data_IF_179170344244
#
_entry.id   IF_179170344244
#
_cell.length_a   1.000
_cell.length_b   1.000
_cell.length_c   1.000
_cell.angle_alpha   90.00
_cell.angle_beta   90.00
_cell.angle_gamma   90.00
#
_symmetry.space_group_name_H-M   'P 1'
#
loop_
_entity.id
_entity.type
_entity.pdbx_description
1 polymer ?
#
# COMPACT_ATOMS: atom_id res chain seq x y z
N UNK A 1 3.20 19.72 16.37
CA UNK A 1 2.07 20.26 15.00
C UNK A 1 2.40 18.43 14.09
N UNK A 2 0.79 18.47 14.03
CA UNK A 2 0.62 17.26 13.34
C UNK A 2 0.50 17.40 11.83
N UNK A 3 1.61 17.50 11.27
CA UNK A 3 1.72 17.25 9.38
C UNK A 3 0.80 16.49 9.00
N UNK A 4 -0.43 16.91 8.69
CA UNK A 4 -1.91 16.26 7.52
C UNK A 4 -0.57 15.82 6.96
N UNK A 5 -0.28 13.76 6.83
CA UNK A 5 0.29 13.66 5.50
C UNK A 5 -1.39 13.65 4.75
N UNK A 6 -0.97 14.13 3.28
CA UNK A 6 -1.69 14.11 1.97
C UNK A 6 -2.00 12.82 1.43
N UNK A 7 -2.85 12.07 1.82
CA UNK A 7 -3.18 10.12 1.06
C UNK A 7 -2.42 10.87 -0.44
N UNK A 8 -3.17 11.75 -1.50
CA UNK A 8 -2.86 11.91 -2.52
C UNK A 8 -1.37 12.10 -2.90
N UNK A 9 -1.12 13.06 -2.47
CA UNK A 9 0.60 13.75 -2.33
C UNK A 9 1.36 12.52 -2.41
N UNK A 10 1.47 11.93 -1.36
CA UNK A 10 1.93 10.51 -0.95
C UNK A 10 2.04 9.21 -2.46
N UNK A 11 1.18 9.26 -2.37
CA UNK A 11 0.57 8.52 -4.02
C UNK A 11 1.01 9.15 -4.78
N UNK A 12 1.02 10.05 -5.34
CA UNK A 12 1.79 10.67 -6.67
C UNK A 12 3.24 10.67 -6.11
N UNK A 13 3.72 11.08 -5.29
CA UNK A 13 5.10 10.78 -4.93
C UNK A 13 5.44 9.70 -5.10
N UNK A 14 4.83 8.25 -4.62
CA UNK A 14 5.33 6.79 -4.51
C UNK A 14 5.37 6.69 -6.10
N UNK A 15 4.23 7.07 -7.19
CA UNK A 15 3.90 6.74 -8.35
C UNK A 15 5.07 7.07 -9.45
N UNK A 16 5.72 8.49 -9.06
CA UNK A 16 6.78 8.93 -9.83
C UNK A 16 7.82 8.34 -9.18
N UNK A 17 7.84 8.06 -7.95
CA UNK A 17 9.66 7.24 -7.67
C UNK A 17 9.48 5.64 -8.33
N UNK A 18 8.29 5.01 -8.14
CA UNK A 18 8.14 3.50 -9.36
C UNK A 18 8.67 3.55 -10.62
N UNK A 19 8.14 4.89 -11.09
CA UNK A 19 8.55 5.15 -12.72
C UNK A 19 9.87 5.34 -12.70
N UNK A 20 10.34 6.11 -12.11
CA UNK A 20 11.83 6.58 -11.92
C UNK A 20 13.05 5.29 -11.75
N UNK A 21 12.64 4.46 -11.08
CA UNK A 21 13.13 2.78 -11.46
C UNK A 21 13.06 2.20 -12.22
N UNK A 22 11.64 1.87 -12.71
CA UNK A 22 11.37 1.33 -13.87
C UNK A 22 12.13 2.09 -15.04
N UNK A 23 12.44 3.19 -15.51
CA UNK A 23 13.46 3.78 -16.05
C UNK A 23 14.89 4.01 -16.34
N UNK A 24 15.28 3.74 -15.19
CA UNK A 24 16.61 3.25 -14.37
C UNK A 24 16.66 1.92 -14.61
N UNK A 25 15.99 0.83 -14.75
CA UNK A 25 16.02 -0.33 -14.73
C UNK A 25 16.09 -0.38 -16.53
N UNK A 26 15.87 0.62 -17.68
CA UNK A 26 16.20 0.03 -18.79
C UNK A 26 17.30 0.89 -19.42
N UNK A 27 17.94 1.54 -18.49
CA UNK A 27 19.46 2.47 -18.90
C UNK A 27 20.75 1.47 -18.96
N UNK A 28 21.38 1.56 -19.61
CA UNK A 28 22.58 0.94 -20.05
C UNK A 28 24.05 1.47 -19.02
N UNK A 29 23.43 1.31 -17.45
CA UNK A 29 24.44 2.06 -16.38
C UNK A 29 25.31 0.66 -15.38
N UNK A 30 25.92 1.26 -15.16
CA UNK A 30 26.81 0.32 -13.91
C UNK A 30 25.68 0.23 -12.66
N UNK A 31 25.25 -0.75 -12.60
CA UNK A 31 24.64 -1.28 -11.62
C UNK A 31 25.24 -1.02 -10.36
N UNK A 32 26.33 -1.35 -10.24
CA UNK A 32 27.03 -1.66 -9.04
C UNK A 32 26.87 -0.13 -8.41
N UNK A 33 27.24 1.35 -9.35
CA UNK A 33 27.47 2.21 -8.70
C UNK A 33 26.31 2.77 -7.96
N UNK A 34 24.66 2.26 -8.76
CA UNK A 34 23.40 3.00 -8.49
C UNK A 34 22.89 2.24 -7.30
N UNK A 35 23.53 0.68 -7.44
CA UNK A 35 22.82 -0.67 -6.83
C UNK A 35 22.05 -0.31 -4.95
N UNK A 36 23.21 0.74 -3.94
CA UNK A 36 22.87 1.32 -2.67
C UNK A 36 21.69 2.08 -2.84
N UNK A 37 21.67 3.07 -4.13
CA UNK A 37 20.88 4.41 -4.02
C UNK A 37 19.52 4.12 -4.22
N UNK A 38 19.75 2.69 -5.23
CA UNK A 38 18.27 2.05 -5.86
C UNK A 38 17.31 1.32 -4.70
N UNK A 39 18.47 0.19 -3.89
CA UNK A 39 18.29 -0.03 -2.61
C UNK A 39 17.15 0.64 -1.51
N UNK A 40 17.59 2.08 -1.61
CA UNK A 40 17.38 3.01 -0.35
C UNK A 40 16.17 3.34 -1.40
N UNK A 41 16.38 3.55 -2.40
CA UNK A 41 14.78 3.95 -3.18
C UNK A 41 13.43 3.21 -2.40
N UNK A 42 13.70 1.96 -3.12
CA UNK A 42 12.90 0.24 -2.58
C UNK A 42 12.45 0.63 -1.25
N UNK A 43 13.53 0.99 -0.68
CA UNK A 43 13.04 0.91 1.42
C UNK A 43 12.22 2.19 1.24
N UNK A 44 12.30 3.51 0.79
CA UNK A 44 11.24 4.52 1.06
C UNK A 44 10.20 4.32 0.64
N UNK A 45 9.91 3.71 -0.54
CA UNK A 45 8.75 3.29 -1.53
C UNK A 45 7.85 2.12 -0.53
N UNK A 46 8.69 1.00 0.48
CA UNK A 46 8.32 0.25 1.03
C UNK A 46 7.92 1.30 2.67
N UNK A 47 8.15 1.83 2.80
CA UNK A 47 7.86 2.38 4.08
C UNK A 47 6.95 3.34 4.29
N UNK A 48 7.23 4.16 3.21
CA UNK A 48 5.45 4.99 2.72
C UNK A 48 4.56 4.45 2.22
N UNK A 49 4.49 2.91 1.56
CA UNK A 49 3.70 2.32 2.00
C UNK A 49 3.11 1.84 3.19
N UNK A 50 3.74 1.37 3.92
CA UNK A 50 3.46 1.40 5.19
C UNK A 50 2.65 2.12 5.83
N UNK A 51 3.14 3.36 6.18
CA UNK A 51 2.87 4.38 6.62
C UNK A 51 1.63 4.71 5.95
N UNK A 52 1.11 4.73 4.75
CA UNK A 52 -0.03 4.82 3.98
C UNK A 52 -1.30 3.97 4.64
N UNK A 53 -0.42 2.33 4.24
CA UNK A 53 -1.53 1.74 5.32
C UNK A 53 -2.16 1.86 6.61
N UNK A 54 -1.03 2.07 7.39
CA UNK A 54 -1.79 2.36 8.69
C UNK A 54 -2.24 3.11 9.04
N UNK A 55 -1.99 4.69 8.50
CA UNK A 55 -3.06 5.51 8.16
C UNK A 55 -4.63 5.12 7.74
N UNK A 56 -4.56 4.40 6.59
CA UNK A 56 -5.69 3.92 6.64
C UNK A 56 -6.66 3.50 7.23
N UNK A 57 -6.10 2.39 7.63
CA UNK A 57 -6.88 1.63 8.41
C UNK A 57 -6.61 2.44 9.69
N UNK A 58 -6.50 3.24 10.38
CA UNK A 58 -6.35 4.15 11.57
C UNK A 58 -7.81 4.89 11.75
N UNK A 59 -8.05 5.43 10.72
CA UNK A 59 -8.74 6.49 9.59
C UNK A 59 -9.91 5.71 9.30
N UNK A 60 -11.05 5.39 10.03
CA UNK A 60 -12.01 4.77 9.99
C UNK A 60 -13.40 5.55 8.80
N UNK A 61 -13.04 6.63 9.43
CA UNK A 61 -13.91 8.22 9.24
C UNK A 61 -13.58 8.96 7.61
N UNK A 62 -12.89 8.20 6.77
CA UNK A 62 -12.62 8.63 4.97
C UNK A 62 -13.96 9.08 4.90
N UNK A 63 -13.98 10.07 3.90
CA UNK A 63 -15.36 10.62 3.33
C UNK A 63 -15.48 9.86 1.91
N UNK A 64 -14.26 9.20 1.65
CA UNK A 64 -13.91 8.03 0.27
C UNK A 64 -13.52 7.03 0.23
N UNK A 65 -13.55 6.36 1.38
CA UNK A 65 -12.84 5.53 1.72
C UNK A 65 -12.48 4.01 0.75
N UNK A 66 -13.35 3.92 -0.09
CA UNK A 66 -13.15 3.19 -1.02
C UNK A 66 -12.03 3.62 -2.16
N UNK A 67 -12.30 4.78 -2.81
CA UNK A 67 -11.33 5.20 -3.80
C UNK A 67 -10.05 5.47 -3.06
N UNK A 68 -9.74 5.84 -1.53
CA UNK A 68 -8.25 5.47 -1.14
C UNK A 68 -8.02 4.28 -1.27
N UNK A 69 -9.13 2.90 -0.70
CA UNK A 69 -8.35 1.39 -1.10
C UNK A 69 -7.81 1.03 -2.38
N UNK A 70 -8.43 1.55 -3.30
CA UNK A 70 -8.59 1.49 -4.43
C UNK A 70 -6.67 2.19 -5.05
N UNK A 71 -6.41 3.58 -4.51
CA UNK A 71 -5.75 4.29 -4.53
C UNK A 71 -4.13 3.83 -4.44
N UNK A 72 -4.59 3.32 -2.82
CA UNK A 72 -3.29 2.07 -2.33
C UNK A 72 -2.73 0.87 -3.03
N UNK A 73 -4.22 0.90 -3.18
CA UNK A 73 -3.78 -0.96 -4.14
C UNK A 73 -2.88 -0.84 -5.00
N UNK A 74 -3.25 0.09 -5.78
CA UNK A 74 -2.82 0.50 -7.34
C UNK A 74 -1.60 0.54 -6.76
N UNK A 75 -1.00 1.47 -6.06
CA UNK A 75 0.06 1.93 -5.92
C UNK A 75 1.36 0.80 -5.28
N UNK A 76 0.00 -0.12 -4.33
CA UNK A 76 1.10 -1.76 -4.10
C UNK A 76 1.55 -2.46 -5.42
N UNK A 77 0.16 -2.68 -6.23
CA UNK A 77 0.28 -3.44 -7.52
C UNK A 77 1.30 -3.25 -7.79
N UNK A 78 1.34 -1.78 -8.58
CA UNK A 78 2.52 -1.19 -9.17
C UNK A 78 3.66 -1.82 -8.66
N UNK A 79 4.30 -1.43 -7.42
CA UNK A 79 5.45 -1.62 -6.73
C UNK A 79 5.66 -3.24 -6.49
N UNK A 80 4.58 -4.15 -6.52
CA UNK A 80 5.22 -5.41 -6.80
C UNK A 80 5.68 -5.72 -7.87
N UNK A 81 4.38 -5.24 -9.52
CA UNK A 81 5.20 -5.21 -10.14
C UNK A 81 7.11 -5.13 -10.66
N UNK A 82 7.13 -3.90 -9.59
CA UNK A 82 8.51 -3.61 -9.86
C UNK A 82 9.74 -4.04 -9.20
N UNK A 83 9.13 -4.54 -8.21
CA UNK A 83 9.95 -5.79 -6.80
C UNK A 83 10.15 -7.29 -8.48
N UNK A 84 9.09 -7.61 -9.25
CA UNK A 84 9.12 -8.79 -10.29
C UNK A 84 9.89 -8.36 -11.06
N UNK A 85 9.96 -7.41 -11.49
CA UNK A 85 10.68 -6.72 -12.57
C UNK A 85 12.33 -6.82 -12.34
N UNK A 86 12.67 -6.37 -11.04
CA UNK A 86 14.11 -6.30 -10.35
C UNK A 86 14.43 -7.59 -10.48
N UNK A 87 13.59 -8.83 -9.67
CA UNK A 87 13.87 -10.02 -9.35
C UNK A 87 13.94 -10.82 -11.12
N UNK A 88 13.73 -10.65 -11.97
CA UNK A 88 13.92 -11.34 -13.03
C UNK A 88 15.42 -11.06 -13.59
N UNK A 89 16.16 -12.15 -13.85
CA UNK A 89 17.49 -12.42 -14.37
C UNK A 89 18.01 -11.48 -15.52
N UNK A 90 17.43 -10.81 -15.91
CA UNK A 90 17.24 -9.41 -17.26
C UNK A 90 17.52 -8.31 -16.51
N UNK A 91 16.97 -8.23 -15.30
CA UNK A 91 17.47 -6.32 -14.86
C UNK A 91 19.06 -6.41 -14.47
N UNK A 92 19.27 -5.08 -14.56
CA UNK A 92 20.74 -4.71 -14.18
C UNK A 92 20.74 -4.74 -12.72
N UNK A 93 19.64 -5.08 -11.74
CA UNK A 93 19.94 -5.13 -10.44
C UNK A 93 19.61 -6.34 -10.10
N UNK A 94 19.22 -7.52 -10.83
CA UNK A 94 19.01 -9.14 -10.00
C UNK A 94 19.44 -9.64 -9.49
N UNK A 95 18.83 -11.02 -8.49
CA UNK A 95 19.67 -11.50 -7.52
C UNK A 95 20.85 -11.76 -8.36
N UNK A 96 20.69 -12.80 -9.87
CA UNK A 96 21.97 -13.52 -10.21
C UNK A 96 23.05 -12.43 -9.91
N UNK A 97 23.06 -10.76 -9.95
CA UNK A 97 24.04 -10.35 -10.53
C UNK A 97 24.51 -9.32 -8.85
N UNK A 98 23.57 -9.49 -8.06
CA UNK A 98 24.07 -9.04 -6.60
C UNK A 98 23.30 -9.58 -5.63
N UNK A 99 23.42 -10.49 -4.98
CA UNK A 99 22.79 -11.49 -3.99
C UNK A 99 22.27 -10.50 -3.05
N UNK A 100 22.82 -9.70 -2.46
CA UNK A 100 21.69 -8.80 -1.62
C UNK A 100 20.42 -8.20 -2.06
N UNK A 101 20.28 -8.04 -3.24
CA UNK A 101 19.33 -7.86 -3.94
C UNK A 101 17.76 -8.84 -3.25
N UNK A 102 18.43 -10.35 -3.57
CA UNK A 102 17.41 -10.81 -3.32
C UNK A 102 16.51 -11.05 -1.90
N UNK A 103 17.25 -10.86 -0.95
CA UNK A 103 17.01 -10.44 0.88
C UNK A 103 15.63 -9.02 1.04
N UNK A 104 16.54 -8.49 0.29
CA UNK A 104 15.98 -7.10 -0.13
C UNK A 104 13.63 -7.37 -0.79
N UNK A 105 14.44 -8.12 -1.91
CA UNK A 105 12.79 -8.47 -2.47
C UNK A 105 12.08 -9.46 -2.07
N UNK A 106 12.97 -10.37 -1.26
CA UNK A 106 11.87 -10.98 -0.56
C UNK A 106 11.18 -10.52 1.12
N UNK A 107 11.92 -9.71 1.35
CA UNK A 107 11.53 -8.31 2.43
C UNK A 107 9.89 -7.70 2.00
N UNK A 108 10.39 -6.86 0.79
CA UNK A 108 9.26 -6.10 0.16
C UNK A 108 8.23 -6.72 -0.23
N UNK A 109 8.69 -7.89 -0.46
CA UNK A 109 7.09 -9.08 -1.23
C UNK A 109 6.86 -9.70 -0.01
N UNK A 110 7.07 -9.92 1.19
CA UNK A 110 6.38 -10.36 2.24
C UNK A 110 5.28 -9.09 2.92
N UNK A 111 5.92 -8.19 2.85
CA UNK A 111 5.65 -6.58 3.47
C UNK A 111 4.33 -6.34 2.68
N UNK A 112 4.52 -5.93 0.96
CA UNK A 112 3.52 -5.84 -0.12
C UNK A 112 2.16 -6.65 0.65
N UNK A 113 2.84 -8.19 0.28
CA UNK A 113 1.11 -8.99 0.32
C UNK A 113 0.55 -9.09 1.81
N UNK A 114 1.49 -8.55 3.37
CA UNK A 114 0.92 -8.49 4.37
C UNK A 114 -0.35 -7.18 4.24
N UNK A 115 0.49 -6.15 3.97
CA UNK A 115 -0.43 -4.82 3.38
C UNK A 115 -2.07 -4.92 2.49
N UNK A 116 -1.52 -5.27 1.20
CA UNK A 116 -2.38 -6.32 0.38
C UNK A 116 -3.72 -6.96 1.16
N UNK A 117 -3.13 -7.42 1.96
CA UNK A 117 -4.25 -8.44 3.04
C UNK A 117 -4.91 -7.95 3.93
N UNK A 118 -4.32 -6.08 4.67
CA UNK A 118 -4.76 -5.88 5.35
C UNK A 118 -5.79 -4.48 4.65
N UNK A 119 -5.21 -4.30 3.36
CA UNK A 119 -6.31 -3.55 2.79
C UNK A 119 -8.07 -4.39 2.22
N UNK A 120 -7.61 -5.52 1.80
CA UNK A 120 -8.71 -6.41 1.47
C UNK A 120 -9.68 -6.56 2.86
N UNK A 121 -8.67 -7.26 3.86
CA UNK A 121 -9.49 -6.68 5.04
C UNK A 121 -10.52 -6.25 5.29
N UNK A 122 -9.88 -4.62 5.39
CA UNK A 122 -10.44 -3.63 5.90
C UNK A 122 -11.60 -3.38 5.17
N UNK A 123 -11.55 -3.47 3.97
CA UNK A 123 -12.19 -3.41 2.73
C UNK A 123 -13.78 -3.78 3.46
N UNK A 124 -14.79 -3.32 3.79
CA UNK A 124 -16.14 -4.01 3.44
C UNK A 124 -16.89 -3.17 2.76
N UNK A 125 -17.61 -3.74 1.95
CA UNK A 125 -18.85 -3.74 0.96
C UNK A 125 -19.80 -2.47 1.17
N UNK A 126 -20.07 -1.84 0.79
CA UNK A 126 -21.03 -0.65 1.49
C UNK A 126 -22.75 -1.47 1.05
N UNK A 127 -22.56 -2.53 0.23
CA UNK A 127 -23.46 -3.02 0.51
C UNK A 127 -23.86 -4.37 1.58
N UNK A 128 -22.89 -4.06 2.93
CA UNK A 128 -23.13 -4.97 4.18
C UNK A 128 -23.54 -4.25 5.41
N UNK A 129 -23.64 -2.94 5.22
CA UNK A 129 -23.41 -2.11 6.25
C UNK A 129 -25.02 -1.16 6.70
N UNK A 130 -25.90 -2.02 6.43
CA UNK A 130 -26.95 -1.82 6.96
C UNK A 130 -27.41 -2.57 7.71
N UNK A 131 -27.08 -3.24 8.71
CA UNK A 131 -26.89 -4.00 10.39
C UNK A 131 -26.40 -2.91 11.29
N UNK A 132 -26.98 -2.04 11.31
CA UNK A 132 -27.27 -1.73 12.26
C UNK A 132 -28.51 -2.24 13.48
N UNK A 133 -28.26 -2.33 14.07
CA UNK A 133 -29.93 -2.56 14.88
C UNK A 133 -30.25 -1.44 14.96
N UNK A 134 -31.34 -1.10 13.83
CA UNK A 134 -32.13 0.16 13.97
C UNK A 134 -33.19 -0.65 14.86
N UNK A 135 -33.10 -0.09 16.13
CA UNK A 135 -34.05 -0.68 17.35
C UNK A 135 -35.29 0.08 16.58
N UNK A 136 -36.44 -1.41 16.59
CA UNK A 136 -37.23 -1.12 15.64
C UNK A 136 -38.13 -0.38 16.65
N UNK A 137 -38.99 0.34 16.12
CA UNK A 137 -40.07 1.21 17.17
C UNK A 137 -40.72 0.80 18.18
N UNK A 138 -41.21 -0.69 17.26
CA UNK A 138 -42.20 -1.51 18.53
C UNK A 138 -41.31 -2.14 19.76
N UNK A 139 -39.72 -2.12 20.02
CA UNK A 139 -38.83 -2.29 20.75
C UNK A 139 -39.09 -1.13 21.50
N UNK A 140 -38.80 0.11 20.83
CA UNK A 140 -38.67 1.64 21.58
C UNK A 140 -39.88 1.49 22.57
N UNK A 141 -41.00 1.22 21.78
CA UNK A 141 -41.88 1.23 23.05
C UNK A 141 -42.24 -0.06 24.08
N UNK A 142 -42.01 -0.42 23.90
CA UNK A 142 -41.80 -1.80 25.34
C UNK A 142 -40.54 -1.74 25.87
N UNK A 143 -39.56 -0.72 26.25
CA UNK A 143 -38.68 0.29 27.01
C UNK A 143 -39.57 1.09 27.49
N UNK A 144 -39.96 2.12 26.84
CA UNK A 144 -40.89 3.35 27.50
C UNK A 144 -42.02 2.93 28.12
N UNK A 145 -42.61 1.95 27.80
CA UNK A 145 -43.75 1.38 28.27
C UNK A 145 -43.67 0.12 28.93
N UNK A 146 -43.82 -0.18 30.34
CA UNK A 146 -45.15 -0.23 31.03
C UNK A 146 -44.03 -1.01 32.29
N UNK A 147 -44.74 -0.91 33.86
CA UNK A 147 -45.98 -0.06 33.92
C UNK A 147 -45.74 1.58 34.48
#
# INVERSE_FOLDING_TARGET
MNKRINFEDTIFILNVRIRMIRDLLQLDIDAGLFLRQTMGDLEFINSALDMLNEKFLANIKFLDRETEADNISDVEWQFSQLLNEISNNTSPFSPARFAETQTWIDKFRKDSAKRQKQIDESYVPTGQASNEPVVSHAELNGLLGSP
#
